data_IF_508561894070
#
_entry.id   IF_508561894070
#
_cell.length_a   1.000
_cell.length_b   1.000
_cell.length_c   1.000
_cell.angle_alpha   90.00
_cell.angle_beta   90.00
_cell.angle_gamma   90.00
#
_symmetry.space_group_name_H-M   'P 1'
#
loop_
_entity.id
_entity.type
_entity.pdbx_description
1 polymer ?
#
# COMPACT_ATOMS: atom_id res chain seq x y z
N UNK A 1 -12.32 -67.95 15.04
CA UNK A 1 -11.86 -68.43 16.45
C UNK A 1 -11.46 -66.91 17.47
N UNK A 2 -11.72 -66.11 17.37
CA UNK A 2 -12.00 -65.87 18.96
C UNK A 2 -10.61 -65.82 20.07
N UNK A 3 -10.93 -64.39 20.52
CA UNK A 3 -11.25 -64.01 21.44
C UNK A 3 -10.72 -62.49 21.68
N UNK A 4 -11.40 -61.29 21.93
CA UNK A 4 -11.81 -60.14 22.68
C UNK A 4 -10.81 -60.27 23.65
N UNK A 5 -10.29 -59.21 24.38
CA UNK A 5 -10.82 -58.53 25.48
C UNK A 5 -10.73 -56.94 25.30
N UNK A 6 -11.22 -55.93 25.68
CA UNK A 6 -11.48 -54.43 26.26
C UNK A 6 -11.75 -54.36 27.86
N UNK A 7 -10.89 -53.21 28.18
CA UNK A 7 -11.23 -52.40 29.12
C UNK A 7 -10.21 -51.55 29.63
N UNK A 8 -10.34 -50.16 29.96
CA UNK A 8 -11.46 -49.10 30.05
C UNK A 8 -10.88 -47.76 30.33
N UNK A 9 -11.19 -46.55 30.34
CA UNK A 9 -10.93 -45.03 30.59
C UNK A 9 -11.46 -45.17 32.04
N UNK A 10 -10.69 -44.33 33.21
CA UNK A 10 -11.37 -43.40 33.94
C UNK A 10 -11.20 -41.95 33.05
N UNK A 11 -12.23 -41.33 33.25
CA UNK A 11 -12.80 -39.72 33.14
C UNK A 11 -11.96 -39.04 34.42
N UNK A 12 -11.32 -38.00 34.25
CA UNK A 12 -11.12 -37.11 35.60
C UNK A 12 -10.67 -35.67 35.14
N UNK A 13 -11.10 -34.38 34.84
CA UNK A 13 -11.26 -33.16 36.18
C UNK A 13 -9.88 -32.64 35.25
N UNK A 14 -10.59 -31.49 34.28
CA UNK A 14 -10.20 -29.88 34.28
C UNK A 14 -9.07 -29.59 35.17
N UNK A 15 -7.75 -28.80 34.58
CA UNK A 15 -7.40 -27.54 35.24
C UNK A 15 -7.93 -26.50 34.49
N UNK A 16 -8.27 -25.70 34.87
CA UNK A 16 -8.56 -24.24 34.55
C UNK A 16 -7.34 -23.54 35.03
N UNK A 17 -7.01 -22.97 33.82
CA UNK A 17 -6.10 -21.83 33.73
C UNK A 17 -6.37 -20.27 34.10
N UNK A 18 -5.15 -20.11 35.50
CA UNK A 18 -6.14 -18.53 36.28
C UNK A 18 -6.21 -17.55 35.50
N UNK A 19 -6.98 -17.32 36.17
CA UNK A 19 -7.88 -15.40 35.64
C UNK A 19 -6.72 -14.49 35.72
N UNK A 20 -6.23 -13.72 34.93
CA UNK A 20 -5.21 -12.79 35.17
C UNK A 20 -5.71 -11.49 35.07
N UNK A 21 -5.49 -10.36 35.88
CA UNK A 21 -5.84 -8.80 36.17
C UNK A 21 -6.42 -8.57 35.10
N UNK A 22 -7.70 -7.86 35.11
CA UNK A 22 -8.10 -6.78 33.93
C UNK A 22 -7.13 -5.17 34.32
N UNK A 23 -6.31 -4.63 33.72
CA UNK A 23 -5.90 -3.50 33.89
C UNK A 23 -6.29 -2.61 33.14
N UNK A 24 -7.25 -1.73 32.99
CA UNK A 24 -8.09 -0.45 32.87
C UNK A 24 -7.27 0.31 32.19
N UNK A 25 -7.14 0.65 30.95
CA UNK A 25 -6.24 1.64 30.61
C UNK A 25 -7.71 2.61 30.49
N UNK A 26 -7.16 3.96 31.13
CA UNK A 26 -8.31 4.73 30.68
C UNK A 26 -8.48 5.52 29.54
N UNK A 27 -9.85 5.48 28.99
CA UNK A 27 -9.99 6.20 27.99
C UNK A 27 -9.93 7.92 28.16
N UNK A 28 -8.91 9.09 28.27
CA UNK A 28 -9.34 10.45 28.01
C UNK A 28 -10.67 10.60 27.26
N UNK A 29 -11.89 11.55 27.88
CA UNK A 29 -12.50 12.12 27.25
C UNK A 29 -12.01 13.33 26.47
N UNK A 30 -13.02 13.76 25.61
CA UNK A 30 -13.28 14.74 24.71
C UNK A 30 -14.39 15.16 24.78
N UNK A 31 -14.90 16.34 25.65
CA UNK A 31 -16.22 16.72 26.02
C UNK A 31 -16.77 17.54 24.66
N UNK A 32 -17.78 17.57 23.97
CA UNK A 32 -18.82 18.27 23.32
C UNK A 32 -19.05 19.56 24.06
N UNK A 33 -19.21 20.57 23.48
CA UNK A 33 -20.02 22.04 23.82
C UNK A 33 -20.74 22.30 23.02
N UNK A 34 -22.32 21.99 22.94
CA UNK A 34 -23.27 22.95 22.24
C UNK A 34 -23.22 24.36 22.74
N UNK A 35 -23.74 25.28 21.54
CA UNK A 35 -24.03 26.73 22.03
C UNK A 35 -25.28 26.90 20.85
N UNK A 36 -26.76 26.81 21.55
CA UNK A 36 -27.37 28.35 21.21
C UNK A 36 -28.18 28.60 19.77
N UNK A 37 -29.08 28.19 19.76
CA UNK A 37 -29.74 29.25 18.66
C UNK A 37 -29.97 30.49 19.24
N UNK A 38 -30.22 31.54 18.16
CA UNK A 38 -31.09 32.65 17.93
C UNK A 38 -30.82 33.04 16.67
N UNK A 39 -32.81 33.50 16.02
CA UNK A 39 -33.24 33.33 15.42
C UNK A 39 -33.29 35.17 15.47
N UNK A 40 -33.55 35.57 13.88
CA UNK A 40 -34.18 37.13 13.94
C UNK A 40 -34.25 36.89 12.23
N UNK A 41 -35.12 37.44 11.75
CA UNK A 41 -36.01 37.64 10.58
C UNK A 41 -36.71 39.07 10.82
N UNK A 42 -36.97 39.79 9.80
CA UNK A 42 -36.69 40.32 7.94
C UNK A 42 -36.69 41.69 7.94
N UNK A 43 -36.29 42.23 6.94
CA UNK A 43 -37.27 43.76 6.28
C UNK A 43 -36.80 43.63 4.43
N UNK A 44 -38.06 42.89 3.96
CA UNK A 44 -38.59 44.29 2.71
C UNK A 44 -37.70 44.81 1.68
N UNK A 45 -37.96 44.72 0.58
CA UNK A 45 -38.44 45.24 -0.37
C UNK A 45 -37.60 45.69 -1.31
N UNK A 46 -37.64 45.63 -2.64
CA UNK A 46 -36.77 46.08 -3.85
C UNK A 46 -37.32 45.81 -5.49
N UNK A 47 -38.35 46.13 -6.00
CA UNK A 47 -38.71 46.01 -8.01
C UNK A 47 -38.14 46.72 -8.34
N UNK A 48 -37.85 46.57 -9.51
CA UNK A 48 -37.36 46.98 -10.57
C UNK A 48 -37.17 46.28 -12.27
N UNK A 49 -38.15 46.76 -12.89
CA UNK A 49 -38.02 46.25 -14.45
C UNK A 49 -37.27 47.25 -15.22
N UNK A 50 -36.38 47.16 -16.05
CA UNK A 50 -37.11 47.29 -17.62
C UNK A 50 -36.57 46.61 -18.41
N UNK A 51 -37.40 46.69 -19.65
CA UNK A 51 -37.57 46.72 -21.17
C UNK A 51 -36.35 45.80 -22.24
N UNK A 52 -36.84 45.36 -23.22
CA UNK A 52 -36.04 45.12 -24.69
C UNK A 52 -36.15 46.57 -25.23
N UNK A 53 -34.88 45.88 -25.88
CA UNK A 53 -34.70 46.64 -27.51
C UNK A 53 -33.27 46.81 -28.34
N UNK A 54 -33.09 46.09 -28.96
CA UNK A 54 -31.69 46.13 -29.45
C UNK A 54 -30.94 45.13 -30.37
N UNK A 55 -31.46 45.18 -32.07
CA UNK A 55 -31.16 43.96 -32.96
C UNK A 55 -29.92 44.56 -33.69
N UNK A 56 -29.36 43.46 -33.23
CA UNK A 56 -28.10 43.46 -34.51
C UNK A 56 -27.48 41.66 -34.57
N UNK A 57 -27.60 41.87 -36.04
CA UNK A 57 -27.34 40.81 -37.05
C UNK A 57 -26.68 39.43 -36.93
N UNK A 58 -27.79 38.55 -37.81
CA UNK A 58 -27.41 37.27 -37.91
C UNK A 58 -25.46 37.00 -38.63
N UNK A 59 -25.20 36.23 -37.92
CA UNK A 59 -23.35 35.90 -38.28
C UNK A 59 -23.65 34.33 -38.36
N UNK A 60 -22.93 33.91 -39.56
CA UNK A 60 -22.97 32.18 -39.74
C UNK A 60 -22.76 31.79 -38.34
N UNK A 61 -24.05 30.10 -39.01
CA UNK A 61 -23.84 29.10 -38.28
C UNK A 61 -22.75 28.76 -38.27
N UNK A 62 -21.75 28.76 -37.66
CA UNK A 62 -20.36 27.59 -37.52
C UNK A 62 -20.93 26.27 -37.07
N UNK A 63 -20.86 25.34 -37.62
CA UNK A 63 -21.21 23.90 -36.99
C UNK A 63 -20.44 23.62 -35.61
N UNK A 64 -20.80 23.81 -34.86
CA UNK A 64 -20.81 23.45 -33.59
C UNK A 64 -19.54 21.95 -33.57
N UNK A 65 -18.43 21.93 -32.93
CA UNK A 65 -17.73 20.61 -32.69
C UNK A 65 -18.61 19.64 -31.68
N UNK A 66 -19.48 18.82 -32.73
CA UNK A 66 -20.00 17.45 -31.72
C UNK A 66 -19.08 17.25 -30.87
N UNK A 67 -18.88 17.84 -29.77
CA UNK A 67 -18.13 17.05 -27.96
C UNK A 67 -18.82 15.66 -27.91
N UNK A 68 -18.59 14.74 -28.94
CA UNK A 68 -18.88 13.71 -28.45
C UNK A 68 -18.60 13.43 -26.77
N UNK A 69 -19.40 13.44 -25.87
CA UNK A 69 -19.02 13.29 -24.26
C UNK A 69 -18.82 12.30 -24.00
N UNK A 70 -17.64 12.22 -23.63
CA UNK A 70 -16.36 11.32 -23.47
C UNK A 70 -17.13 11.20 -22.28
N UNK A 71 -18.31 9.99 -21.24
CA UNK A 71 -18.45 9.89 -20.51
C UNK A 71 -17.56 9.94 -19.28
N UNK A 72 -17.14 10.79 -18.50
CA UNK A 72 -16.14 11.32 -17.22
C UNK A 72 -16.40 9.85 -16.88
N UNK A 73 -15.38 9.29 -16.69
CA UNK A 73 -14.51 7.34 -16.02
C UNK A 73 -14.47 8.06 -14.58
N UNK A 74 -15.46 7.21 -14.03
CA UNK A 74 -15.27 7.32 -12.01
C UNK A 74 -14.80 6.15 -11.52
N UNK A 75 -13.89 6.29 -10.67
CA UNK A 75 -13.27 5.10 -10.15
C UNK A 75 -13.43 5.33 -8.47
N UNK A 76 -14.04 3.80 -8.55
CA UNK A 76 -13.82 3.54 -6.55
C UNK A 76 -12.83 4.26 -5.54
N UNK A 77 -12.83 5.00 -4.77
CA UNK A 77 -12.57 5.67 -3.45
C UNK A 77 -11.52 4.67 -3.16
N UNK A 78 -10.20 4.81 -3.20
CA UNK A 78 -8.99 3.31 -2.93
C UNK A 78 -7.86 4.07 -2.10
N UNK A 79 -7.47 4.06 -0.96
CA UNK A 79 -6.55 4.12 0.14
C UNK A 79 -4.98 3.81 -0.50
N UNK A 80 -5.45 2.51 -0.78
CA UNK A 80 -4.12 1.97 -1.47
C UNK A 80 -3.44 2.54 -2.87
N UNK A 81 -4.56 2.66 -4.07
CA UNK A 81 -4.21 3.72 -4.95
C UNK A 81 -3.74 4.81 -4.93
N UNK A 82 -4.23 5.53 -3.77
CA UNK A 82 -3.27 6.91 -3.48
C UNK A 82 -2.07 6.76 -3.00
N UNK A 83 -2.09 5.81 -1.76
CA UNK A 83 -0.53 5.67 -1.84
C UNK A 83 0.21 4.66 -2.66
N UNK A 84 -0.33 3.68 -3.70
CA UNK A 84 0.44 3.31 -5.05
C UNK A 84 0.82 4.79 -5.45
N UNK A 85 -0.12 6.16 -6.24
CA UNK A 85 0.26 6.96 -6.64
C UNK A 85 1.77 7.68 -6.09
N UNK A 86 2.30 7.21 -5.07
CA UNK A 86 3.26 7.75 -4.42
C UNK A 86 4.49 6.44 -4.83
N UNK A 87 4.38 5.36 -4.38
CA UNK A 87 5.24 4.51 -4.35
C UNK A 87 5.25 3.76 -5.91
N UNK A 88 4.36 3.90 -6.56
CA UNK A 88 4.64 3.83 -8.16
C UNK A 88 5.59 4.24 -9.05
N UNK A 89 5.64 5.63 -8.80
CA UNK A 89 7.20 6.42 -9.41
C UNK A 89 8.31 5.62 -8.77
N UNK A 90 8.62 5.74 -9.52
CA UNK A 90 9.77 4.41 -9.48
C UNK A 90 10.86 5.26 -8.59
N UNK A 91 11.21 6.35 -9.20
CA UNK A 91 12.11 7.16 -8.33
C UNK A 91 11.72 7.93 -7.04
N UNK A 92 10.65 7.79 -6.74
CA UNK A 92 10.34 8.33 -5.33
C UNK A 92 10.38 7.32 -4.26
N UNK A 93 9.99 6.16 -4.50
CA UNK A 93 10.54 4.78 -4.07
C UNK A 93 11.69 4.70 -3.61
N UNK A 94 12.56 4.56 -4.79
CA UNK A 94 13.93 4.32 -4.47
C UNK A 94 14.31 5.15 -3.66
N UNK A 95 14.20 6.78 -3.58
CA UNK A 95 14.70 7.63 -2.90
C UNK A 95 14.15 6.93 -1.00
N UNK A 96 12.82 7.16 -1.10
CA UNK A 96 12.42 6.58 0.42
C UNK A 96 12.81 5.23 0.89
N UNK A 97 13.14 4.18 -0.49
CA UNK A 97 14.10 2.54 0.11
C UNK A 97 14.88 3.45 0.86
N UNK A 98 15.83 3.96 -0.02
CA UNK A 98 17.16 4.74 0.47
C UNK A 98 17.18 5.20 1.32
N UNK A 99 16.47 6.37 2.18
CA UNK A 99 16.07 6.80 3.41
C UNK A 99 16.02 5.58 5.07
N UNK A 100 15.06 4.32 4.43
CA UNK A 100 15.11 3.47 5.59
C UNK A 100 16.52 2.95 5.74
N UNK A 101 17.37 3.08 4.40
CA UNK A 101 18.67 2.60 4.72
C UNK A 101 20.14 3.61 5.05
N UNK A 102 19.10 4.72 5.39
CA UNK A 102 19.82 6.00 6.04
C UNK A 102 20.29 6.79 5.90
N UNK A 103 20.32 6.91 4.18
CA UNK A 103 20.81 8.03 3.43
C UNK A 103 19.89 9.08 4.01
N UNK A 104 20.57 10.39 4.07
CA UNK A 104 19.85 11.66 4.38
C UNK A 104 20.22 12.87 3.66
N UNK A 105 21.43 12.52 2.77
CA UNK A 105 21.79 13.95 1.98
C UNK A 105 22.00 13.68 0.79
N UNK A 106 21.92 14.92 0.02
CA UNK A 106 21.51 14.71 -1.26
C UNK A 106 22.28 14.12 -2.02
N UNK A 107 24.09 14.40 -1.85
CA UNK A 107 24.56 13.00 -2.23
C UNK A 107 24.98 12.11 -2.28
N UNK A 108 24.08 11.59 -0.94
CA UNK A 108 23.83 9.38 -1.09
C UNK A 108 22.91 9.11 -1.38
N UNK A 109 22.12 9.71 -1.47
CA UNK A 109 21.27 9.30 -2.70
C UNK A 109 21.21 9.32 -3.51
N UNK A 110 22.22 10.33 -4.59
CA UNK A 110 23.04 10.58 -5.78
C UNK A 110 23.62 8.94 -5.96
N UNK A 111 24.77 9.06 -5.26
CA UNK A 111 25.57 7.47 -5.00
C UNK A 111 24.99 6.70 -4.94
N UNK A 112 23.54 5.83 -3.83
CA UNK A 112 23.28 4.89 -3.95
C UNK A 112 22.15 4.39 -5.32
N UNK A 113 21.49 5.96 -5.75
CA UNK A 113 20.60 5.63 -7.02
C UNK A 113 21.37 5.65 -8.07
N UNK A 114 22.32 6.85 -8.06
CA UNK A 114 23.22 6.83 -9.89
C UNK A 114 21.66 7.77 -11.05
N UNK A 115 21.39 8.52 -10.02
CA UNK A 115 20.14 9.27 -10.50
C UNK A 115 21.00 11.13 -11.11
N UNK A 116 20.15 11.34 -12.59
CA UNK A 116 21.05 12.67 -13.05
C UNK A 116 19.75 13.91 -11.49
N UNK A 117 21.06 14.36 -11.58
CA UNK A 117 20.58 16.01 -10.45
C UNK A 117 19.46 16.55 -10.16
N UNK A 118 19.05 17.13 -11.74
CA UNK A 118 17.43 17.60 -11.71
C UNK A 118 16.67 16.06 -11.69
N UNK A 119 16.77 15.71 -11.69
CA UNK A 119 15.81 14.16 -11.04
C UNK A 119 15.04 13.55 -9.92
N UNK A 120 16.57 13.67 -8.89
CA UNK A 120 16.83 13.94 -7.53
C UNK A 120 16.09 14.58 -6.88
N UNK A 121 16.81 15.88 -7.16
CA UNK A 121 15.83 17.33 -6.60
C UNK A 121 14.08 17.25 -6.94
N UNK A 122 14.24 17.18 -8.16
CA UNK A 122 12.29 17.46 -8.40
C UNK A 122 11.86 16.10 -7.63
N UNK A 123 12.32 14.77 -7.03
CA UNK A 123 11.33 14.08 -6.74
C UNK A 123 11.74 14.27 -5.01
N UNK A 124 12.99 14.74 -4.40
CA UNK A 124 13.43 15.15 -2.85
C UNK A 124 12.12 16.49 -2.65
N UNK A 125 12.22 17.27 -3.74
CA UNK A 125 11.16 18.48 -3.77
C UNK A 125 9.65 17.95 -3.50
N UNK A 126 9.06 17.09 -4.39
CA UNK A 126 7.65 16.48 -4.30
C UNK A 126 7.23 15.35 -3.16
N UNK A 127 8.31 15.08 -2.58
CA UNK A 127 8.29 14.16 -1.25
C UNK A 127 8.24 15.07 -0.19
N UNK A 128 9.00 15.89 -0.15
CA UNK A 128 8.78 16.95 0.97
C UNK A 128 8.23 18.01 0.99
N UNK A 129 6.93 18.12 -0.18
CA UNK A 129 5.52 18.76 0.18
C UNK A 129 4.68 17.73 -0.13
N UNK A 130 4.61 16.58 -0.12
CA UNK A 130 3.84 15.84 0.24
C UNK A 130 3.73 14.73 2.30
N UNK A 131 4.89 15.97 2.61
CA UNK A 131 5.18 15.75 4.22
C UNK A 131 5.66 14.44 4.58
N UNK A 132 6.42 13.33 3.30
CA UNK A 132 7.21 12.34 3.47
C UNK A 132 8.51 12.10 3.73
N UNK A 133 9.11 13.74 3.08
CA UNK A 133 10.39 14.10 4.32
C UNK A 133 10.31 15.52 4.40
N UNK A 134 11.17 16.00 5.51
CA UNK A 134 11.32 17.13 6.22
C UNK A 134 13.06 17.45 5.71
N UNK A 135 12.63 18.61 5.64
CA UNK A 135 14.35 19.55 5.15
C UNK A 135 15.15 20.06 6.56
N UNK A 136 16.25 19.60 7.16
CA UNK A 136 17.17 19.93 8.16
C UNK A 136 18.47 20.74 7.93
N UNK A 137 17.98 22.05 8.42
CA UNK A 137 19.58 22.55 8.01
C UNK A 137 20.14 22.23 9.18
N UNK A 138 21.99 22.23 8.86
CA UNK A 138 22.94 22.02 9.81
C UNK A 138 23.48 23.20 10.56
N UNK A 139 23.04 24.30 9.84
CA UNK A 139 23.41 25.43 10.32
C UNK A 139 22.33 27.16 10.02
N UNK A 140 22.25 28.09 10.66
CA UNK A 140 21.51 29.18 9.59
C UNK A 140 22.12 29.99 8.51
N UNK A 141 23.77 29.25 8.67
CA UNK A 141 24.43 29.96 7.38
C UNK A 141 24.82 28.33 6.79
N UNK A 142 24.35 27.60 6.94
CA UNK A 142 24.71 26.68 5.71
C UNK A 142 23.81 26.30 4.68
N UNK A 143 24.33 26.25 3.79
CA UNK A 143 23.63 25.70 2.35
C UNK A 143 23.26 24.32 2.28
N UNK A 144 23.79 23.67 3.54
CA UNK A 144 23.86 21.90 3.28
C UNK A 144 22.33 21.73 3.98
N UNK A 145 21.21 21.06 3.49
CA UNK A 145 20.40 20.67 3.89
C UNK A 145 20.44 18.82 4.09
N UNK A 146 20.21 18.51 4.54
CA UNK A 146 19.54 17.03 5.40
C UNK A 146 17.63 16.75 5.05
N UNK A 147 17.90 15.10 4.17
CA UNK A 147 16.36 15.00 4.12
C UNK A 147 16.01 13.74 5.32
N UNK A 148 15.16 14.22 6.39
CA UNK A 148 14.66 13.34 7.15
C UNK A 148 13.41 12.93 7.15
N UNK A 149 13.01 11.68 6.97
CA UNK A 149 11.68 10.79 7.01
C UNK A 149 10.97 11.86 8.27
N UNK A 150 9.78 12.14 7.70
CA UNK A 150 8.63 12.71 8.95
C UNK A 150 8.16 11.09 9.46
N UNK A 151 7.03 11.12 10.50
CA UNK A 151 6.47 10.19 10.73
C UNK A 151 5.22 10.27 9.76
N UNK A 152 5.13 10.70 8.80
CA UNK A 152 3.96 10.08 7.32
C UNK A 152 4.94 9.34 6.17
N UNK A 153 6.25 9.78 6.38
CA UNK A 153 7.60 8.49 6.12
C UNK A 153 7.74 7.63 6.32
N UNK A 154 7.69 7.48 7.60
CA UNK A 154 7.93 6.55 9.00
C UNK A 154 7.14 5.34 8.51
N UNK A 155 5.93 6.09 8.87
CA UNK A 155 4.68 5.03 8.53
C UNK A 155 4.58 4.51 7.50
N UNK A 156 5.33 4.87 6.04
CA UNK A 156 5.58 4.08 5.12
C UNK A 156 5.91 2.43 5.65
N UNK A 157 6.50 2.00 6.43
CA UNK A 157 7.50 1.49 6.58
C UNK A 157 6.87 -0.24 7.22
N UNK A 158 6.05 -0.02 7.51
CA UNK A 158 5.17 -1.98 7.19
C UNK A 158 4.90 -2.54 5.92
N UNK A 159 4.11 -1.01 4.97
CA UNK A 159 4.03 -1.47 3.82
C UNK A 159 5.30 -2.35 2.94
N UNK A 160 6.56 -1.66 3.44
CA UNK A 160 7.57 -2.33 2.44
C UNK A 160 8.15 -3.29 3.30
N UNK A 161 7.97 -4.02 4.56
CA UNK A 161 8.23 -4.81 5.35
C UNK A 161 6.93 -5.97 4.67
N UNK A 162 5.71 -5.61 4.85
CA UNK A 162 4.66 -6.31 4.22
C UNK A 162 5.45 -6.78 2.34
N UNK A 163 5.88 -5.95 1.64
CA UNK A 163 6.57 -6.34 0.18
C UNK A 163 7.94 -7.67 0.61
N UNK A 164 8.50 -7.00 1.26
CA UNK A 164 9.22 -8.16 1.22
C UNK A 164 9.50 -8.68 2.17
N UNK A 165 8.57 -9.25 3.07
CA UNK A 165 7.98 -10.94 3.21
C UNK A 165 7.62 -11.36 2.14
N UNK A 166 6.76 -10.77 1.30
CA UNK A 166 6.10 -11.74 0.01
C UNK A 166 7.17 -11.58 -0.72
N UNK A 167 7.93 -10.73 -1.78
CA UNK A 167 8.79 -11.06 -2.64
C UNK A 167 10.32 -12.15 -2.01
N UNK A 168 10.69 -11.71 -0.77
CA UNK A 168 11.49 -13.16 -0.23
C UNK A 168 10.83 -14.36 -0.55
N UNK A 169 9.55 -14.76 -0.12
CA UNK A 169 8.57 -15.74 -0.16
C UNK A 169 8.64 -16.26 -1.37
N UNK A 170 8.44 -15.39 -2.60
CA UNK A 170 7.88 -16.38 -3.93
C UNK A 170 8.75 -15.34 -5.01
N UNK A 171 9.55 -14.73 -4.67
CA UNK A 171 10.81 -13.87 -6.12
C UNK A 171 12.18 -14.18 -5.84
N UNK A 172 12.35 -14.83 -4.30
CA UNK A 172 13.93 -15.08 -4.15
C UNK A 172 14.03 -16.40 -5.35
N UNK A 173 15.44 -15.54 -5.86
CA UNK A 173 16.66 -16.45 -6.70
C UNK A 173 17.01 -17.86 -5.77
N UNK A 174 18.31 -18.19 -6.37
CA UNK A 174 19.00 -19.46 -5.71
C UNK A 174 19.87 -18.53 -4.66
N UNK A 175 19.93 -17.42 -4.34
CA UNK A 175 21.01 -16.74 -3.87
C UNK A 175 19.88 -16.29 -2.32
N UNK A 176 18.74 -16.76 -2.49
CA UNK A 176 17.67 -16.37 -1.49
C UNK A 176 17.26 -14.46 -1.58
N UNK A 177 16.77 -13.97 -0.54
CA UNK A 177 16.84 -12.64 -0.17
C UNK A 177 18.17 -12.02 0.19
N UNK A 178 18.08 -10.56 -0.39
CA UNK A 178 19.23 -10.03 -0.43
C UNK A 178 19.80 -9.40 0.86
N UNK A 179 18.61 -9.35 2.13
CA UNK A 179 18.57 -9.08 3.36
C UNK A 179 17.91 -10.01 4.19
N UNK A 180 18.23 -10.15 5.84
CA UNK A 180 17.35 -10.57 6.23
C UNK A 180 17.04 -9.86 7.23
N UNK A 181 15.92 -9.38 7.95
CA UNK A 181 15.79 -8.23 9.03
C UNK A 181 16.01 -8.79 10.44
N UNK A 182 16.52 -8.11 10.98
CA UNK A 182 16.49 -8.48 12.66
C UNK A 182 16.25 -7.27 13.03
N UNK A 183 14.82 -8.22 14.57
CA UNK A 183 14.30 -7.23 15.32
C UNK A 183 14.92 -6.83 16.38
N UNK A 184 15.11 -5.66 16.58
CA UNK A 184 16.40 -5.25 17.91
C UNK A 184 15.34 -5.34 18.92
N UNK A 185 14.18 -4.50 19.17
CA UNK A 185 13.61 -5.71 20.57
C UNK A 185 13.40 -6.82 21.04
N UNK A 186 13.69 -7.58 19.81
CA UNK A 186 13.64 -9.46 20.18
C UNK A 186 14.93 -9.53 20.35
N UNK A 187 15.67 -9.29 19.17
CA UNK A 187 17.10 -9.50 19.06
C UNK A 187 17.22 -11.03 17.67
N UNK A 188 15.88 -11.50 17.10
CA UNK A 188 15.70 -12.65 16.22
C UNK A 188 15.40 -12.13 14.70
N UNK A 189 15.95 -12.59 14.36
CA UNK A 189 15.91 -12.55 13.05
C UNK A 189 13.96 -12.62 12.29
N UNK A 190 13.72 -11.88 12.32
CA UNK A 190 12.33 -11.07 11.51
C UNK A 190 11.92 -11.95 10.68
N UNK A 191 10.23 -12.80 10.11
CA UNK A 191 10.01 -12.55 8.81
C UNK A 191 8.64 -12.10 9.33
N UNK A 192 8.35 -10.73 8.80
CA UNK A 192 7.33 -10.06 9.39
C UNK A 192 6.22 -10.52 8.82
N UNK A 193 5.09 -10.44 9.23
CA UNK A 193 3.46 -10.72 8.20
C UNK A 193 2.40 -9.77 8.99
N UNK A 194 1.60 -9.46 7.95
CA UNK A 194 0.46 -8.84 8.37
C UNK A 194 -0.30 -9.01 9.13
N UNK A 195 -1.02 -8.66 10.06
CA UNK A 195 -1.99 -8.98 11.24
C UNK A 195 -3.10 -8.31 11.78
N UNK A 196 -4.01 -8.95 12.12
CA UNK A 196 -5.09 -7.74 12.88
C UNK A 196 -4.77 -7.01 13.94
N UNK A 197 -5.27 -5.68 14.33
CA UNK A 197 -4.74 -4.68 15.22
C UNK A 197 -5.42 -5.13 16.60
N UNK A 198 -6.52 -6.41 16.25
CA UNK A 198 -6.95 -7.08 17.63
C UNK A 198 -6.89 -7.67 18.21
N UNK A 199 -6.49 -8.80 17.35
CA UNK A 199 -6.20 -10.28 17.97
C UNK A 199 -4.53 -10.69 17.54
N UNK A 200 -4.10 -10.21 16.23
CA UNK A 200 -2.43 -10.03 16.30
C UNK A 200 -2.66 -11.54 15.31
N UNK A 201 -3.71 -11.77 15.26
CA UNK A 201 -3.65 -13.52 13.74
C UNK A 201 -3.79 -12.46 12.18
N UNK A 202 -3.21 -13.64 11.37
CA UNK A 202 -2.86 -13.52 9.98
C UNK A 202 -4.12 -12.76 9.54
N UNK A 203 -4.43 -11.68 8.92
CA UNK A 203 -4.72 -10.88 8.08
C UNK A 203 -4.25 -11.14 6.66
N UNK A 204 -5.21 -11.76 6.03
CA UNK A 204 -5.19 -12.56 4.37
C UNK A 204 -6.32 -12.58 3.70
N UNK A 205 -6.16 -12.58 2.79
CA UNK A 205 -7.36 -12.77 1.93
C UNK A 205 -8.79 -12.62 1.67
N UNK A 206 -8.44 -14.39 2.64
CA UNK A 206 -9.64 -15.53 2.63
C UNK A 206 -10.19 -15.29 4.19
N UNK A 207 -9.40 -14.49 5.04
CA UNK A 207 -9.79 -14.05 6.32
C UNK A 207 -10.36 -12.39 6.90
N UNK A 208 -10.94 -11.91 5.79
CA UNK A 208 -10.78 -10.28 6.10
C UNK A 208 -11.88 -10.36 5.09
N UNK A 209 -13.10 -9.75 5.66
CA UNK A 209 -13.98 -8.76 4.48
C UNK A 209 -14.23 -7.67 5.00
N UNK A 210 -14.77 -6.87 3.86
CA UNK A 210 -14.79 -5.74 3.58
C UNK A 210 -15.61 -5.21 3.30
N UNK A 211 -16.15 -3.21 4.33
CA UNK A 211 -17.60 -3.35 3.87
C UNK A 211 -16.63 -1.42 3.48
N UNK A 212 -17.88 -0.37 2.71
CA UNK A 212 -17.81 0.96 2.57
C UNK A 212 -17.98 1.81 3.86
N UNK A 213 -16.53 2.27 3.98
CA UNK A 213 -16.37 3.43 4.99
C UNK A 213 -16.57 4.57 4.80
N UNK A 214 -16.64 5.58 5.34
CA UNK A 214 -16.99 6.87 5.18
C UNK A 214 -16.53 7.79 4.09
N UNK A 215 -15.52 7.48 3.91
CA UNK A 215 -15.11 7.86 2.44
C UNK A 215 -15.60 7.38 0.99
N UNK A 216 -16.29 5.85 1.51
CA UNK A 216 -16.51 5.15 0.18
C UNK A 216 -17.42 6.04 -1.09
N UNK A 217 -17.47 5.31 -1.95
CA UNK A 217 -18.09 6.13 -2.94
C UNK A 217 -16.49 6.12 -4.63
N UNK A 218 -17.04 6.84 -5.54
CA UNK A 218 -16.64 6.85 -6.70
C UNK A 218 -16.37 8.29 -6.89
N UNK A 219 -14.86 8.85 -7.59
CA UNK A 219 -14.41 10.37 -8.05
C UNK A 219 -14.33 9.93 -9.50
N UNK A 220 -14.07 11.34 -10.36
CA UNK A 220 -13.66 10.92 -11.25
C UNK A 220 -12.50 10.61 -11.61
N UNK A 221 -12.19 9.70 -12.62
CA UNK A 221 -10.53 9.42 -13.27
C UNK A 221 -10.02 10.57 -13.32
N UNK A 222 -9.08 11.04 -12.61
CA UNK A 222 -8.25 12.19 -12.73
C UNK A 222 -7.42 12.14 -14.36
N UNK A 223 -7.63 12.96 -15.19
CA UNK A 223 -6.63 13.18 -16.21
C UNK A 223 -5.29 13.10 -15.79
N UNK A 224 -4.78 12.44 -14.88
CA UNK A 224 -3.02 12.73 -15.05
C UNK A 224 -2.91 12.13 -16.25
N UNK A 225 -1.95 13.39 -16.23
CA UNK A 225 -1.15 13.20 -17.89
C UNK A 225 -0.54 11.98 -17.78
N UNK A 226 -0.73 11.03 -18.80
CA UNK A 226 -0.42 9.73 -18.85
C UNK A 226 1.19 10.15 -18.96
N UNK A 227 2.33 9.71 -18.06
CA UNK A 227 3.79 9.33 -18.64
C UNK A 227 3.60 8.42 -19.28
N UNK A 228 3.47 8.93 -20.51
CA UNK A 228 3.15 7.87 -22.06
C UNK A 228 4.87 7.21 -21.79
N UNK A 229 5.78 7.75 -21.25
CA UNK A 229 7.49 7.64 -21.98
C UNK A 229 8.21 7.59 -21.41
N UNK A 230 8.43 7.92 -19.69
CA UNK A 230 9.99 7.61 -19.22
C UNK A 230 9.90 5.98 -18.18
N UNK A 231 8.38 5.30 -17.95
CA UNK A 231 8.87 4.25 -16.54
C UNK A 231 9.86 2.92 -18.05
N UNK A 232 9.80 2.89 -19.61
CA UNK A 232 10.63 2.00 -19.99
C UNK A 232 11.96 1.83 -20.00
N UNK A 233 12.59 2.90 -19.05
CA UNK A 233 13.89 2.85 -19.12
C UNK A 233 14.23 2.82 -17.19
N UNK A 234 13.34 2.67 -16.54
CA UNK A 234 13.30 3.00 -15.38
C UNK A 234 13.24 1.64 -14.42
N UNK A 235 14.27 1.02 -13.70
CA UNK A 235 13.78 -0.52 -13.28
C UNK A 235 13.63 0.04 -11.99
N UNK A 236 12.80 -0.49 -11.33
CA UNK A 236 12.65 -0.84 -9.40
C UNK A 236 13.92 -1.70 -9.09
N UNK A 237 14.84 -2.34 -9.79
CA UNK A 237 15.86 -2.71 -9.71
C UNK A 237 17.34 -2.25 -9.63
N UNK A 238 17.27 -0.79 -9.80
CA UNK A 238 18.45 0.14 -9.81
C UNK A 238 19.04 0.24 -7.91
N UNK A 239 19.93 0.37 -8.21
CA UNK A 239 20.65 0.49 -7.07
C UNK A 239 21.16 -0.70 -6.41
N UNK A 240 20.72 -0.73 -4.77
CA UNK A 240 20.66 -2.02 -4.44
C UNK A 240 19.91 -3.14 -4.18
N UNK A 241 20.31 -4.35 -4.29
CA UNK A 241 19.67 -5.80 -4.46
C UNK A 241 18.23 -5.48 -3.56
N UNK A 242 17.26 -5.21 -3.54
CA UNK A 242 15.66 -5.23 -2.82
C UNK A 242 14.72 -6.13 -3.59
N UNK A 243 13.98 -6.94 -2.55
CA UNK A 243 12.93 -7.72 -2.32
C UNK A 243 11.66 -7.17 -2.52
N UNK A 244 11.78 -5.47 -2.29
CA UNK A 244 10.53 -4.80 -2.54
C UNK A 244 10.28 -4.23 -3.69
N UNK A 245 11.74 -4.32 -4.44
CA UNK A 245 12.03 -3.94 -5.72
C UNK A 245 11.53 -4.82 -6.97
N UNK A 246 11.73 -6.42 -6.44
CA UNK A 246 11.24 -7.63 -6.97
C UNK A 246 9.37 -7.73 -7.17
N UNK A 247 8.99 -7.28 -5.91
CA UNK A 247 7.49 -7.34 -5.23
C UNK A 247 7.15 -5.89 -6.54
N UNK A 248 7.75 -4.87 -6.73
CA UNK A 248 6.84 -3.75 -7.52
C UNK A 248 7.11 -3.88 -8.96
N UNK A 249 8.34 -4.77 -9.10
CA UNK A 249 8.77 -4.89 -10.74
C UNK A 249 6.85 -6.08 -11.09
N UNK A 250 6.05 -6.48 -10.28
CA UNK A 250 4.69 -7.24 -10.93
C UNK A 250 4.03 -6.59 -10.60
N UNK A 251 3.65 -5.97 -9.49
CA UNK A 251 2.48 -4.80 -9.11
C UNK A 251 2.35 -3.44 -9.04
N UNK A 252 3.92 -3.03 -9.40
CA UNK A 252 4.15 -1.66 -9.60
C UNK A 252 3.43 -0.98 -10.48
N UNK A 253 2.96 -1.07 -11.63
CA UNK A 253 2.42 -0.50 -12.60
C UNK A 253 0.58 -0.45 -12.61
N UNK A 254 0.16 0.51 -12.07
CA UNK A 254 -0.85 1.23 -12.53
C UNK A 254 -1.96 0.20 -12.36
N UNK A 255 -1.97 -0.07 -13.72
CA UNK A 255 -3.36 -1.40 -14.06
C UNK A 255 -3.51 -2.76 -13.47
N UNK A 256 -2.09 -3.20 -13.47
CA UNK A 256 -1.86 -4.62 -12.51
C UNK A 256 -2.82 -4.31 -11.03
N UNK A 257 -2.34 -2.98 -10.65
CA UNK A 257 -2.57 -3.32 -9.06
C UNK A 257 -4.18 -2.71 -9.10
N UNK A 258 -4.47 -2.59 -10.07
CA UNK A 258 -6.10 -2.55 -10.55
C UNK A 258 -6.94 -3.34 -10.67
N UNK A 259 -6.53 -4.56 -11.24
CA UNK A 259 -6.55 -6.07 -11.55
C UNK A 259 -6.61 -6.91 -10.12
N UNK A 260 -5.80 -6.55 -9.50
CA UNK A 260 -5.30 -7.28 -8.11
C UNK A 260 -6.23 -6.99 -7.30
N UNK A 261 -6.69 -5.46 -7.02
CA UNK A 261 -7.75 -5.00 -5.87
C UNK A 261 -9.12 -5.61 -5.99
N UNK A 262 -9.30 -5.55 -7.92
CA UNK A 262 -10.77 -6.31 -7.85
C UNK A 262 -10.78 -7.54 -7.84
N UNK A 263 -10.14 -8.30 -8.21
CA UNK A 263 -9.93 -9.58 -7.65
C UNK A 263 -9.80 -10.07 -5.96
N UNK A 264 -9.00 -9.40 -5.76
CA UNK A 264 -9.55 -9.50 -4.06
C UNK A 264 -11.31 -8.99 -3.68
N UNK A 265 -11.65 -7.89 -4.58
CA UNK A 265 -13.44 -8.31 -4.52
C UNK A 265 -14.29 -8.88 -5.11
N UNK A 266 -13.28 -10.36 -5.65
CA UNK A 266 -14.22 -11.13 -5.99
C UNK A 266 -14.65 -11.09 -7.93
N UNK A 267 -13.93 -9.97 -8.14
CA UNK A 267 -14.22 -10.04 -9.79
C UNK A 267 -13.42 -10.89 -10.64
N UNK A 268 -13.59 -11.46 -10.93
CA UNK A 268 -12.88 -13.19 -11.72
C UNK A 268 -12.81 -13.08 -13.63
N UNK A 269 -14.16 -12.42 -13.99
CA UNK A 269 -14.53 -12.59 -15.37
C UNK A 269 -13.48 -11.40 -16.25
N UNK A 270 -13.45 -11.15 -17.22
CA UNK A 270 -12.93 -10.49 -18.32
C UNK A 270 -13.69 -9.40 -18.34
N UNK A 271 -15.23 -9.54 -18.66
CA UNK A 271 -15.63 -8.27 -18.98
C UNK A 271 -16.07 -7.99 -17.84
N UNK A 272 -16.36 -8.06 -16.39
CA UNK A 272 -16.15 -7.99 -15.48
C UNK A 272 -15.23 -6.47 -14.78
N UNK A 273 -14.35 -7.07 -14.81
CA UNK A 273 -12.83 -6.70 -15.11
C UNK A 273 -12.78 -5.77 -15.78
N UNK A 274 -12.54 -5.57 -17.35
CA UNK A 274 -13.07 -4.57 -17.88
C UNK A 274 -14.66 -3.16 -17.83
N UNK A 275 -15.20 -3.77 -17.55
CA UNK A 275 -16.41 -2.84 -16.91
C UNK A 275 -16.14 -2.42 -15.65
N UNK A 276 -15.45 -2.72 -14.39
CA UNK A 276 -15.23 -2.00 -13.34
C UNK A 276 -14.10 -1.36 -13.24
N UNK A 277 -12.81 -1.12 -14.18
CA UNK A 277 -11.62 -0.56 -14.56
C UNK A 277 -11.74 -0.10 -15.59
N UNK A 278 -12.68 0.06 -16.10
CA UNK A 278 -13.15 0.97 -17.57
C UNK A 278 -11.77 0.71 -18.46
N UNK A 279 -10.64 -0.45 -18.38
CA UNK A 279 -9.48 -0.40 -18.71
C UNK A 279 -9.95 -1.23 -20.87
N UNK A 280 -8.95 -0.26 -21.41
CA UNK A 280 -8.50 -1.37 -22.92
C UNK A 280 -8.90 -2.36 -23.14
N UNK A 281 -9.45 -2.90 -23.53
CA UNK A 281 -9.35 -4.77 -23.93
C UNK A 281 -8.42 -5.10 -24.21
N UNK A 282 -7.18 -4.22 -24.81
CA UNK A 282 -5.91 -5.13 -25.76
C UNK A 282 -4.94 -4.84 -23.98
N UNK A 283 -4.96 -3.97 -23.35
CA UNK A 283 -4.36 -4.16 -21.88
C UNK A 283 -4.29 -4.53 -21.17
N UNK A 284 -5.95 -4.54 -20.97
CA UNK A 284 -6.15 -5.85 -19.81
C UNK A 284 -5.52 -7.52 -20.49
N UNK A 285 -5.94 -7.69 -21.67
CA UNK A 285 -5.09 -8.94 -21.82
C UNK A 285 -3.88 -9.15 -21.90
N UNK A 286 -2.96 -8.17 -22.20
CA UNK A 286 -1.80 -8.75 -22.38
C UNK A 286 -1.33 -8.52 -20.18
N UNK A 287 -2.00 -7.84 -19.42
CA UNK A 287 -1.31 -7.54 -18.15
C UNK A 287 -1.79 -9.11 -17.75
N UNK A 288 -3.58 -9.45 -18.04
CA UNK A 288 -3.51 -10.62 -17.20
C UNK A 288 -2.84 -11.84 -17.86
N UNK A 289 -2.40 -11.71 -19.20
CA UNK A 289 -1.19 -12.63 -19.85
C UNK A 289 0.04 -12.65 -19.24
N UNK A 290 0.68 -11.68 -18.46
CA UNK A 290 1.75 -11.33 -17.71
C UNK A 290 1.48 -11.60 -16.33
N UNK A 291 0.32 -11.64 -15.82
CA UNK A 291 -0.50 -11.81 -14.66
C UNK A 291 0.02 -13.58 -14.26
N UNK A 292 -0.60 -14.21 -15.34
CA UNK A 292 -0.92 -15.67 -15.31
C UNK A 292 0.41 -16.11 -15.93
N UNK A 293 1.32 -15.84 -16.40
CA UNK A 293 2.42 -15.95 -16.58
C UNK A 293 3.25 -16.17 -15.37
N UNK A 294 3.50 -14.81 -14.71
CA UNK A 294 4.23 -14.66 -13.63
C UNK A 294 3.27 -15.58 -12.05
N UNK A 295 2.26 -16.51 -12.25
CA UNK A 295 1.80 -17.06 -11.48
C UNK A 295 0.98 -16.72 -10.52
N UNK A 296 0.65 -15.28 -10.98
CA UNK A 296 -0.02 -14.75 -9.87
C UNK A 296 -1.55 -14.86 -9.56
N UNK A 297 -2.19 -15.25 -11.02
CA UNK A 297 -3.51 -15.47 -11.48
C UNK A 297 -3.40 -17.18 -12.26
N UNK A 298 -4.55 -18.03 -11.99
CA UNK A 298 -4.95 -18.91 -13.40
C UNK A 298 -5.56 -18.82 -14.10
N UNK A 299 -5.71 -19.13 -15.32
CA UNK A 299 -6.81 -19.00 -16.20
C UNK A 299 -7.53 -20.19 -16.17
N UNK A 300 -8.95 -20.40 -15.97
CA UNK A 300 -9.79 -20.92 -15.51
C UNK A 300 -11.30 -21.16 -16.71
N UNK A 301 -11.54 -22.43 -17.09
CA UNK A 301 -12.50 -22.44 -18.00
C UNK A 301 -13.47 -23.19 -16.67
N UNK A 302 -14.72 -22.36 -16.71
CA UNK A 302 -15.91 -22.82 -16.25
C UNK A 302 -17.16 -23.03 -17.16
N UNK A 303 -17.22 -22.91 -18.61
CA UNK A 303 -18.26 -23.07 -19.33
C UNK A 303 -17.58 -23.60 -20.38
N UNK A 304 -18.26 -24.95 -21.44
CA UNK A 304 -17.54 -25.62 -22.03
C UNK A 304 -18.12 -24.64 -23.79
N UNK A 305 -19.69 -24.43 -23.70
CA UNK A 305 -20.19 -24.20 -24.89
C UNK A 305 -21.09 -22.64 -25.01
N UNK A 306 -20.31 -21.61 -25.44
CA UNK A 306 -18.90 -21.62 -25.86
C UNK A 306 -18.47 -21.65 -24.82
N UNK A 307 -17.11 -21.77 -24.84
CA UNK A 307 -15.95 -21.61 -23.98
C UNK A 307 -15.66 -20.01 -22.83
N UNK A 308 -15.98 -20.54 -21.75
CA UNK A 308 -15.40 -19.14 -21.15
C UNK A 308 -15.02 -19.22 -19.82
N UNK A 309 -13.86 -18.31 -19.77
CA UNK A 309 -12.70 -18.23 -18.26
C UNK A 309 -12.63 -17.37 -17.58
N UNK A 310 -12.37 -17.49 -15.81
CA UNK A 310 -12.29 -16.65 -14.97
C UNK A 310 -10.68 -16.88 -15.18
N UNK A 311 -10.65 -15.68 -14.24
CA UNK A 311 -9.15 -15.41 -13.69
C UNK A 311 -8.89 -15.42 -11.97
N UNK A 312 -8.54 -16.54 -11.68
CA UNK A 312 -8.71 -16.82 -10.44
C UNK A 312 -7.48 -16.26 -9.53
N UNK A 313 -7.35 -16.08 -8.49
CA UNK A 313 -5.51 -15.65 -7.46
C UNK A 313 -5.57 -17.19 -7.36
N UNK A 314 -4.23 -17.14 -7.85
CA UNK A 314 -3.21 -18.46 -7.18
C UNK A 314 -3.21 -18.20 -5.68
N UNK A 315 -2.40 -19.02 -4.62
CA UNK A 315 -1.71 -18.97 -3.52
C UNK A 315 -0.80 -17.45 -3.61
N UNK A 316 0.27 -17.57 -4.80
CA UNK A 316 0.91 -16.54 -4.67
C UNK A 316 0.04 -14.93 -4.79
N UNK A 317 -0.89 -15.15 -5.88
CA UNK A 317 -1.94 -14.67 -5.85
C UNK A 317 -2.98 -13.69 -4.43
N UNK A 318 -3.09 -14.67 -3.76
CA UNK A 318 -3.74 -14.16 -2.26
C UNK A 318 -2.71 -13.59 -1.47
N UNK A 319 -1.33 -14.23 -1.13
CA UNK A 319 -0.26 -13.23 -0.14
C UNK A 319 -0.10 -11.83 -0.12
N UNK A 320 0.27 -11.31 -1.47
CA UNK A 320 0.28 -10.06 -1.73
C UNK A 320 -0.90 -9.05 -1.40
N UNK A 321 -2.17 -10.22 -0.87
CA UNK A 321 -2.95 -9.09 0.11
C UNK A 321 -2.58 -8.25 1.11
N UNK A 322 -1.79 -9.06 1.87
CA UNK A 322 -0.82 -8.35 3.40
C UNK A 322 -0.26 -6.77 2.55
N UNK A 323 0.34 -6.95 1.63
CA UNK A 323 1.22 -5.61 1.00
C UNK A 323 -0.11 -4.54 0.79
N UNK A 324 -0.81 -5.43 0.13
CA UNK A 324 -2.28 -4.56 -0.08
C UNK A 324 -2.78 -3.51 1.27
N UNK A 325 -3.39 -4.72 2.32
CA UNK A 325 -3.79 -3.71 3.29
C UNK A 325 -3.20 -2.97 4.27
N UNK A 326 -1.52 -3.26 3.83
CA UNK A 326 -0.45 -2.50 4.82
C UNK A 326 -0.37 -1.03 3.80
N UNK A 327 -0.56 -0.61 2.70
CA UNK A 327 -0.76 0.24 2.23
C UNK A 327 -1.80 1.23 2.14
N UNK A 328 -3.10 0.24 2.47
CA UNK A 328 -4.28 0.62 2.84
C UNK A 328 -4.17 1.69 4.07
N UNK A 329 -3.75 1.04 5.16
CA UNK A 329 -3.64 1.53 6.43
C UNK A 329 -3.22 3.03 6.22
N UNK A 330 -1.65 2.91 5.95
CA UNK A 330 -1.43 4.48 5.70
C UNK A 330 -1.81 5.25 5.01
N UNK A 331 -2.77 4.87 3.73
CA UNK A 331 -3.98 5.84 3.21
C UNK A 331 -4.25 6.34 3.36
N UNK A 332 -5.09 5.64 4.38
CA UNK A 332 -6.27 5.52 4.98
C UNK A 332 -6.03 6.81 6.46
N UNK A 333 -4.38 6.56 7.35
CA UNK A 333 -4.05 7.45 8.10
C UNK A 333 -3.96 8.69 7.42
N UNK A 334 -3.07 8.96 6.28
CA UNK A 334 -2.78 9.90 5.95
C UNK A 334 -3.45 10.79 4.98
N UNK A 335 -4.04 10.14 4.16
CA UNK A 335 -4.06 10.70 2.37
C UNK A 335 -6.06 10.26 2.51
N UNK A 336 -6.83 9.92 3.61
CA UNK A 336 -8.32 10.02 4.34
C UNK A 336 -9.21 10.92 4.33
N UNK A 337 -8.02 12.14 4.94
CA UNK A 337 -9.20 12.94 5.34
C UNK A 337 -9.62 12.95 7.33
N UNK A 338 -9.55 11.27 7.76
CA UNK A 338 -10.04 10.62 8.60
C UNK A 338 -11.29 9.47 8.10
N UNK A 339 -11.76 9.44 7.11
CA UNK A 339 -12.57 8.94 6.27
C UNK A 339 -12.42 8.02 5.21
N UNK A 340 -12.01 7.37 5.54
CA UNK A 340 -11.37 5.89 5.19
C UNK A 340 -12.85 5.18 3.75
N UNK A 341 -12.24 5.25 3.26
CA UNK A 341 -13.33 4.85 1.69
C UNK A 341 -13.43 2.89 2.31
N UNK A 342 -12.84 2.27 2.61
CA UNK A 342 -13.28 0.96 2.76
C UNK A 342 -12.56 0.59 4.23
N UNK A 343 -14.10 0.14 4.90
CA UNK A 343 -13.24 -1.00 6.20
C UNK A 343 -13.10 -2.01 6.33
N UNK A 344 -12.29 -2.63 7.52
CA UNK A 344 -11.74 -4.36 6.82
C UNK A 344 -12.15 -4.96 8.46
N UNK A 345 -13.09 -6.00 8.28
CA UNK A 345 -13.53 -6.70 9.31
C UNK A 345 -12.46 -8.30 9.58
N UNK A 346 -11.91 -8.36 10.25
CA UNK A 346 -11.49 -9.89 11.06
C UNK A 346 -12.31 -10.63 11.14
N UNK A 347 -12.56 -11.90 9.92
CA UNK A 347 -13.02 -13.09 10.44
C UNK A 347 -13.27 -13.91 11.27
N UNK A 348 -11.91 -13.67 11.73
CA UNK A 348 -11.74 -14.73 13.30
C UNK A 348 -12.39 -14.34 13.94
N UNK A 349 -11.99 -12.98 14.39
CA UNK A 349 -12.40 -12.21 15.54
C UNK A 349 -13.36 -11.23 15.87
N UNK A 350 -14.17 -11.13 14.25
CA UNK A 350 -15.24 -10.26 14.29
C UNK A 350 -14.91 -9.24 14.19
N UNK A 351 -13.87 -8.61 14.40
CA UNK A 351 -13.57 -7.11 14.95
C UNK A 351 -13.06 -6.32 13.79
N UNK A 352 -13.83 -4.99 13.56
CA UNK A 352 -12.82 -4.13 12.22
C UNK A 352 -11.24 -3.96 13.20
N UNK A 353 -10.63 -3.66 11.98
CA UNK A 353 -8.85 -3.79 12.09
C UNK A 353 -8.14 -2.61 11.21
N UNK A 354 -7.04 -2.09 11.77
CA UNK A 354 -6.53 -1.85 10.86
C UNK A 354 -4.78 -2.84 10.45
N UNK A 355 -4.51 -3.14 9.07
CA UNK A 355 -3.79 -3.59 9.43
C UNK A 355 -2.02 -3.68 10.04
N UNK A 356 -0.94 -4.28 10.53
CA UNK A 356 -0.37 -3.59 11.39
C UNK A 356 0.80 -4.93 10.79
N UNK A 357 2.00 -4.36 10.73
CA UNK A 357 3.16 -5.40 10.49
C UNK A 357 3.82 -5.78 11.76
N UNK A 358 3.96 -7.32 12.15
CA UNK A 358 4.48 -7.62 13.30
C UNK A 358 5.38 -8.67 12.92
N UNK A 359 6.40 -8.91 13.92
CA UNK A 359 7.68 -9.79 14.01
C UNK A 359 6.92 -11.29 14.36
N UNK A 360 6.98 -12.26 14.04
CA UNK A 360 6.61 -13.67 13.63
C UNK A 360 7.48 -13.80 15.58
N UNK A 361 8.77 -13.85 15.70
CA UNK A 361 9.03 -13.99 17.05
C UNK A 361 8.37 -13.83 17.84
N UNK A 362 8.38 -12.42 18.12
CA UNK A 362 8.03 -11.72 19.50
C UNK A 362 6.28 -11.02 19.36
N UNK A 363 5.61 -11.06 18.15
CA UNK A 363 4.51 -10.62 18.19
C UNK A 363 4.47 -8.69 17.98
N UNK A 364 5.31 -8.10 18.49
CA UNK A 364 5.28 -6.81 18.83
C UNK A 364 5.44 -6.08 16.93
N UNK A 365 5.13 -4.93 16.65
CA UNK A 365 5.11 -3.95 15.58
C UNK A 365 6.64 -3.94 15.25
N UNK A 366 6.58 -4.27 13.72
CA UNK A 366 7.83 -3.63 13.10
C UNK A 366 8.21 -2.36 12.76
N UNK A 367 9.13 -1.52 13.19
CA UNK A 367 9.03 -0.33 12.98
C UNK A 367 10.47 -0.27 12.60
N UNK A 368 10.68 1.27 11.77
CA UNK A 368 12.08 1.43 11.05
C UNK A 368 12.85 1.46 12.03
N UNK A 369 12.99 1.73 13.09
CA UNK A 369 13.99 2.65 14.03
C UNK A 369 14.18 1.29 15.04
N UNK A 370 13.28 0.11 15.05
CA UNK A 370 13.81 -1.18 15.59
C UNK A 370 14.27 -2.45 14.98
N UNK A 371 14.67 -2.06 13.45
CA UNK A 371 15.13 -3.05 12.84
C UNK A 371 16.59 -3.10 12.29
N UNK A 372 17.27 -3.56 12.23
CA UNK A 372 18.44 -4.03 11.57
C UNK A 372 18.57 -4.88 10.64
N UNK A 373 19.52 -4.78 9.24
CA UNK A 373 19.97 -5.71 8.48
C UNK A 373 21.00 -6.31 8.23
N UNK A 374 20.86 -7.88 8.28
CA UNK A 374 21.55 -8.90 7.89
C UNK A 374 22.03 -8.87 6.32
N UNK A 375 22.81 -8.23 5.39
CA UNK A 375 22.87 -7.81 3.84
C UNK A 375 23.64 -9.55 3.45
N UNK A 376 23.31 -9.91 2.35
CA UNK A 376 23.50 -11.05 1.84
C UNK A 376 24.20 -10.42 0.25
N UNK A 377 24.61 -9.32 0.05
CA UNK A 377 25.55 -8.45 -0.69
C UNK A 377 26.39 -7.49 -0.46
N UNK A 378 27.50 -7.39 -1.36
CA UNK A 378 28.70 -6.07 -1.00
C UNK A 378 27.82 -5.00 -1.06
N UNK A 379 27.71 -3.71 0.43
CA UNK A 379 26.94 -2.46 0.59
C UNK A 379 27.63 -1.59 -0.30
N UNK A 380 29.13 -1.32 -0.17
CA UNK A 380 29.76 -0.27 -0.23
C UNK A 380 29.40 0.04 -1.10
N UNK A 381 29.41 -0.31 -2.61
CA UNK A 381 29.03 0.24 -3.91
C UNK A 381 27.82 0.94 -4.05
N UNK A 382 26.85 1.33 -2.82
CA UNK A 382 25.63 1.93 -2.69
C UNK A 382 25.44 2.66 -1.36
N UNK A 383 26.80 3.30 -0.86
CA UNK A 383 27.10 3.94 -0.15
C UNK A 383 26.73 4.06 1.34
N UNK A 384 26.24 2.71 2.20
CA UNK A 384 25.99 2.32 3.26
C UNK A 384 25.90 3.00 4.07
N UNK A 385 24.99 3.48 5.26
CA UNK A 385 25.33 4.08 6.45
C UNK A 385 25.28 2.21 7.20
N UNK A 386 26.70 2.41 8.26
CA UNK A 386 26.67 0.95 8.57
C UNK A 386 26.18 0.99 9.89
N UNK A 387 25.21 1.52 10.77
CA UNK A 387 24.71 1.86 12.09
C UNK A 387 23.96 0.75 12.28
N UNK A 388 23.23 0.51 10.76
CA UNK A 388 22.09 -0.47 10.89
C UNK A 388 22.30 -1.89 10.37
N UNK A 389 23.26 -1.93 9.49
CA UNK A 389 23.73 -3.40 9.01
C UNK A 389 24.58 -4.14 9.83
N UNK A 390 23.88 -5.14 10.65
CA UNK A 390 24.55 -6.00 11.55
C UNK A 390 25.72 -7.03 10.56
N UNK A 391 27.03 -6.84 11.07
CA UNK A 391 28.13 -7.89 10.63
C UNK A 391 27.69 -9.41 10.79
N UNK A 392 27.92 -10.05 10.16
CA UNK A 392 27.40 -11.38 9.98
C UNK A 392 28.26 -11.82 11.68
N UNK A 393 27.64 -12.66 12.11
CA UNK A 393 28.09 -13.30 13.48
C UNK A 393 29.18 -13.96 12.57
N UNK A 394 30.73 -13.87 12.21
CA UNK A 394 31.89 -14.90 12.23
C UNK A 394 31.49 -15.99 13.04
N UNK A 395 31.05 -16.92 12.15
CA UNK A 395 30.51 -18.30 12.82
C UNK A 395 31.93 -19.14 13.20
N UNK A 396 32.15 -18.66 14.50
CA UNK A 396 32.90 -19.54 15.09
C UNK A 396 33.46 -20.51 14.80
N UNK A 397 34.60 -21.69 13.92
CA UNK A 397 34.30 -22.77 13.69
C UNK A 397 36.24 -22.65 13.29
N UNK A 398 36.68 -24.05 14.13
CA UNK A 398 36.80 -24.63 14.54
C UNK A 398 37.56 -24.16 16.26
#
# INVERSE_FOLDING_TARGET
MSTHKRARQPDGLGAEPPARPKKAIAASGAKTAAVGKGAAEPSAAGSGTPKLGGTKKAGARKAEPKVRGALQAFERNCSVGRTLSILSDVWSFLVIREAFFGARRFEEFRAALGLPRATLAERLKRLTQRGIFRQVHYSATSSRVEYHLTRCGMDLYPSFMAMIAFGDRWLSGPDGPPLRLVHATCGHECRPYVACSHCLEPASATRVRYRDGPGAGRTPVGVEKRSRRTAESASFSRGRPSSVSRTLEIVGDRWTFLILREAFFGVRRFDALQTELRIAPNILTDRLARLVARGMFERRRYQGQPERFEYRLTDMGKDIYGAFIAMQAWGDRWLSGGEPPLILTHLDCGHDFTATVICDQCRQPVEAHAMRYRLNYDPAPFGANRERIEEPALDGGP
#
